data_IF_347444386125
#
_entry.id   IF_347444386125
#
_cell.length_a   1.000
_cell.length_b   1.000
_cell.length_c   1.000
_cell.angle_alpha   90.00
_cell.angle_beta   90.00
_cell.angle_gamma   90.00
#
_symmetry.space_group_name_H-M   'P 1'
#
loop_
_entity.id
_entity.type
_entity.pdbx_description
1 polymer ?
#
# COMPACT_ATOMS: atom_id res chain seq x y z
N UNK A 1 -16.91 29.21 7.67
CA UNK A 1 -16.81 30.76 7.44
C UNK A 1 -16.11 31.07 7.20
N UNK A 2 -14.78 31.04 7.76
CA UNK A 2 -13.40 31.94 7.64
C UNK A 2 -12.92 31.53 6.49
N UNK A 3 -12.59 30.42 6.21
CA UNK A 3 -12.26 30.56 4.73
C UNK A 3 -13.04 31.08 3.64
N UNK A 4 -14.14 31.39 3.59
CA UNK A 4 -15.28 32.10 2.69
C UNK A 4 -14.63 33.70 3.07
N UNK A 5 -14.04 34.21 3.72
CA UNK A 5 -13.84 35.47 4.33
C UNK A 5 -12.22 35.95 4.00
N UNK A 6 -11.49 35.15 3.59
CA UNK A 6 -10.52 35.04 3.43
C UNK A 6 -9.60 34.43 1.85
N UNK A 7 -10.26 33.97 1.08
CA UNK A 7 -10.21 33.04 0.10
C UNK A 7 -11.07 33.90 -1.33
N UNK A 8 -10.42 34.60 -1.87
CA UNK A 8 -11.05 34.97 -3.12
C UNK A 8 -11.37 33.79 -4.37
N UNK A 9 -10.36 32.76 -3.98
CA UNK A 9 -10.39 31.49 -5.14
C UNK A 9 -10.08 30.24 -3.79
N UNK A 10 -11.53 29.38 -3.83
CA UNK A 10 -11.69 27.80 -3.26
C UNK A 10 -10.97 26.69 -3.90
N UNK A 11 -9.77 26.56 -3.73
CA UNK A 11 -9.08 25.57 -4.03
C UNK A 11 -10.29 24.29 -3.37
N UNK A 12 -10.67 23.68 -4.03
CA UNK A 12 -11.60 22.09 -3.55
C UNK A 12 -10.88 21.05 -4.19
N UNK A 13 -10.93 20.22 -2.95
CA UNK A 13 -10.09 18.87 -2.89
C UNK A 13 -10.89 17.74 -2.81
N UNK A 14 -10.65 16.64 -3.20
CA UNK A 14 -11.60 15.17 -3.15
C UNK A 14 -10.60 14.39 -2.72
N UNK A 15 -10.11 14.13 -1.60
CA UNK A 15 -8.99 12.98 -1.18
C UNK A 15 -9.91 11.66 -1.27
N UNK A 16 -8.99 11.11 -1.54
CA UNK A 16 -8.58 9.64 -2.15
C UNK A 16 -7.56 8.74 -1.04
N UNK A 17 -7.98 7.43 -0.81
CA UNK A 17 -6.91 6.86 0.05
C UNK A 17 -6.95 5.14 -0.47
N UNK A 18 -5.60 5.43 -0.21
CA UNK A 18 -4.90 3.83 -1.18
C UNK A 18 -4.96 3.03 0.28
N UNK A 19 -5.32 2.31 0.75
CA UNK A 19 -5.44 0.82 1.68
C UNK A 19 -4.61 -1.02 1.06
N UNK A 20 -3.60 -1.28 1.38
CA UNK A 20 -3.16 -2.43 0.59
C UNK A 20 -2.64 -2.42 0.00
N UNK A 21 -1.67 -1.06 -0.57
CA UNK A 21 -0.77 -0.92 -1.42
C UNK A 21 0.50 -2.40 -1.55
N UNK A 22 1.22 -2.74 -0.26
CA UNK A 22 1.97 -3.43 -0.21
C UNK A 22 1.30 -5.20 -0.87
N UNK A 23 -0.21 -5.21 -0.53
CA UNK A 23 -0.71 -6.30 -1.27
C UNK A 23 -0.90 -6.36 -2.21
N UNK A 24 -1.43 -5.50 -2.71
CA UNK A 24 -1.49 -5.61 -4.50
C UNK A 24 0.35 -5.45 -4.85
N UNK A 25 0.91 -4.54 -5.08
CA UNK A 25 2.27 -4.69 -5.44
C UNK A 25 3.11 -6.63 -5.07
N UNK A 26 2.77 -6.98 -4.18
CA UNK A 26 3.64 -8.29 -3.30
C UNK A 26 2.38 -9.56 -4.71
N UNK A 27 1.17 -9.19 -4.69
CA UNK A 27 0.15 -10.28 -5.51
C UNK A 27 0.67 -9.87 -6.87
N UNK A 28 0.78 -9.09 -7.49
CA UNK A 28 1.60 -8.94 -9.12
C UNK A 28 2.64 -9.04 -9.22
N UNK A 29 3.74 -9.06 -8.37
CA UNK A 29 4.69 -9.85 -8.00
C UNK A 29 4.85 -11.24 -8.00
N UNK A 30 4.00 -11.99 -7.48
CA UNK A 30 3.61 -13.15 -6.93
C UNK A 30 3.44 -13.41 -8.75
N UNK A 31 2.08 -12.70 -9.12
CA UNK A 31 1.53 -13.22 -10.44
C UNK A 31 2.87 -13.15 -11.55
N UNK A 32 3.62 -12.18 -11.75
CA UNK A 32 4.98 -11.63 -13.02
C UNK A 32 6.00 -12.86 -12.22
N UNK A 33 6.35 -13.02 -11.51
CA UNK A 33 7.69 -13.98 -10.81
C UNK A 33 7.81 -15.65 -10.63
N UNK A 34 6.23 -15.74 -9.88
CA UNK A 34 6.17 -16.93 -9.22
C UNK A 34 5.45 -17.90 -10.25
N UNK A 35 4.91 -18.72 -9.69
CA UNK A 35 3.33 -19.34 -10.75
C UNK A 35 2.55 -19.43 -9.75
N UNK A 36 1.73 -18.69 -10.10
CA UNK A 36 0.52 -18.34 -9.26
C UNK A 36 -0.91 -19.52 -9.95
N UNK A 37 -1.39 -20.39 -9.35
CA UNK A 37 -2.67 -21.07 -9.54
C UNK A 37 -4.04 -20.91 -8.89
N UNK A 38 -4.70 -20.56 -9.78
CA UNK A 38 -6.07 -20.45 -8.91
C UNK A 38 -6.73 -20.88 -8.12
N UNK A 39 -7.11 -21.34 -7.34
CA UNK A 39 -8.76 -22.18 -7.23
C UNK A 39 -9.77 -21.72 -7.01
N UNK A 40 -10.53 -22.31 -7.25
CA UNK A 40 -11.96 -22.07 -7.79
C UNK A 40 -13.04 -22.91 -7.15
N UNK A 41 -13.93 -22.68 -6.52
CA UNK A 41 -15.32 -23.11 -6.25
C UNK A 41 -15.99 -23.32 -7.43
N UNK A 42 -17.21 -24.06 -7.03
CA UNK A 42 -18.10 -24.38 -7.88
C UNK A 42 -19.13 -23.72 -8.97
N UNK A 43 -18.65 -22.48 -8.63
CA UNK A 43 -19.53 -20.96 -8.89
C UNK A 43 -18.22 -20.40 -9.57
N UNK A 44 -17.08 -20.38 -9.50
CA UNK A 44 -16.10 -20.45 -10.69
C UNK A 44 -15.41 -18.50 -9.78
N UNK A 45 -15.51 -18.39 -8.79
CA UNK A 45 -14.83 -17.48 -7.84
C UNK A 45 -13.94 -18.06 -7.50
N UNK A 46 -12.90 -17.14 -7.50
CA UNK A 46 -11.44 -17.74 -6.73
C UNK A 46 -11.51 -17.54 -5.49
N UNK A 47 -11.51 -18.66 -5.14
CA UNK A 47 -11.33 -18.93 -3.33
C UNK A 47 -9.76 -19.10 -2.67
N UNK A 48 -9.27 -19.54 -3.21
CA UNK A 48 -7.37 -19.60 -2.93
C UNK A 48 -6.48 -19.52 -3.80
N UNK A 49 -5.11 -19.22 -3.70
CA UNK A 49 -3.91 -19.84 -4.62
C UNK A 49 -2.68 -20.48 -3.82
N UNK A 50 -2.41 -21.22 -4.98
CA UNK A 50 -1.51 -22.23 -4.79
C UNK A 50 -0.01 -21.18 -5.49
N UNK A 51 1.17 -20.99 -4.71
CA UNK A 51 2.32 -20.37 -5.09
C UNK A 51 3.24 -21.10 -5.33
N UNK A 52 4.08 -21.43 -5.99
CA UNK A 52 5.01 -22.26 -6.65
C UNK A 52 5.92 -21.18 -7.11
N UNK A 53 7.31 -21.58 -5.93
CA UNK A 53 8.79 -20.50 -6.60
C UNK A 53 8.67 -19.05 -5.73
N UNK A 54 9.72 -18.78 -5.26
CA UNK A 54 9.59 -17.34 -4.75
C UNK A 54 9.73 -16.07 -5.65
N UNK A 55 9.53 -14.83 -5.40
CA UNK A 55 8.98 -14.01 -5.61
C UNK A 55 9.75 -12.39 -4.82
N UNK A 56 10.00 -11.14 -5.51
CA UNK A 56 10.15 -10.27 -4.94
C UNK A 56 9.05 -9.79 -3.96
N UNK A 57 9.41 -9.06 -2.62
CA UNK A 57 7.76 -8.90 -2.04
C UNK A 57 8.67 -7.27 -1.61
N UNK A 58 7.56 -6.59 -1.51
CA UNK A 58 8.00 -5.44 -0.96
C UNK A 58 8.41 -4.44 0.18
N UNK A 59 9.11 -3.95 0.08
CA UNK A 59 9.86 -3.48 1.59
C UNK A 59 11.35 -3.48 1.81
N UNK A 60 11.71 -4.39 0.68
CA UNK A 60 13.07 -4.75 0.80
C UNK A 60 14.29 -4.40 -0.28
N UNK A 61 13.80 -3.38 -0.45
CA UNK A 61 14.21 -2.71 -1.46
C UNK A 61 14.82 -2.98 -2.57
N UNK A 62 13.96 -4.02 -3.35
CA UNK A 62 13.80 -4.71 -4.99
C UNK A 62 13.40 -3.84 -5.75
N UNK A 63 14.00 -2.74 -6.56
CA UNK A 63 13.60 -2.37 -7.91
C UNK A 63 12.23 -3.14 -8.75
N UNK A 64 12.67 -4.92 -9.08
CA UNK A 64 11.50 -5.66 -9.21
C UNK A 64 9.94 -4.93 -8.86
N UNK A 65 9.76 -4.88 -7.46
CA UNK A 65 8.36 -5.34 -7.07
C UNK A 65 8.22 -3.79 -6.59
N UNK A 66 8.97 -2.98 -6.18
CA UNK A 66 8.73 -1.22 -5.67
C UNK A 66 8.33 -0.57 -7.25
N UNK A 67 8.85 -0.61 -8.04
CA UNK A 67 8.24 -0.63 -9.34
C UNK A 67 7.05 -0.43 -9.53
N UNK A 68 6.27 -1.80 -8.95
CA UNK A 68 5.23 -2.04 -9.43
C UNK A 68 4.26 -1.51 -8.24
N UNK A 69 4.39 -1.15 -7.11
CA UNK A 69 3.71 -0.06 -5.99
C UNK A 69 3.49 1.23 -6.71
N UNK A 70 4.65 1.78 -7.50
CA UNK A 70 4.78 2.81 -7.91
C UNK A 70 3.78 3.28 -9.41
N UNK A 71 4.09 2.02 -9.63
CA UNK A 71 2.77 2.11 -11.14
C UNK A 71 1.34 1.58 -10.64
N UNK A 72 1.02 1.22 -9.59
CA UNK A 72 -0.08 1.37 -9.07
C UNK A 72 -0.95 2.76 -8.61
N UNK A 73 0.59 3.20 -8.09
CA UNK A 73 -0.12 4.79 -7.58
C UNK A 73 -0.32 5.50 -8.47
N UNK A 74 0.45 5.72 -9.76
CA UNK A 74 0.31 6.82 -11.14
C UNK A 74 -1.08 5.90 -11.42
N UNK A 75 -1.31 4.88 -11.75
CA UNK A 75 -2.65 4.67 -12.05
C UNK A 75 -3.63 4.88 -11.69
N UNK A 76 -3.70 4.36 -10.39
CA UNK A 76 -4.72 4.61 -9.53
C UNK A 76 -5.59 6.33 -9.37
N UNK A 77 -4.48 7.17 -9.77
CA UNK A 77 -4.81 8.14 -9.80
C UNK A 77 -5.16 9.09 -11.08
N UNK A 78 -4.24 9.04 -11.52
CA UNK A 78 -4.60 8.63 -13.33
C UNK A 78 -6.18 8.46 -13.83
N UNK A 79 -6.54 6.92 -13.22
CA UNK A 79 -7.76 6.23 -13.32
C UNK A 79 -8.81 7.69 -12.64
N UNK A 80 -9.00 7.90 -11.53
CA UNK A 80 -9.47 8.54 -10.93
C UNK A 80 -9.48 10.24 -11.62
N UNK A 81 -8.91 10.66 -11.88
CA UNK A 81 -9.04 11.64 -13.09
C UNK A 81 -9.62 11.80 -13.91
N UNK A 82 -9.90 10.55 -14.52
CA UNK A 82 -10.97 10.45 -16.00
C UNK A 82 -12.37 10.55 -15.28
N UNK A 83 -13.03 10.50 -13.66
CA UNK A 83 -13.96 11.17 -12.91
C UNK A 83 -14.81 12.40 -12.63
N UNK A 84 -15.63 12.60 -12.58
CA UNK A 84 -16.17 13.91 -12.34
C UNK A 84 -16.48 14.12 -10.76
N UNK A 85 -15.89 15.44 -10.55
CA UNK A 85 -15.73 15.38 -9.10
C UNK A 85 -16.84 16.68 -8.42
N UNK A 86 -17.74 16.47 -7.12
CA UNK A 86 -18.45 17.57 -7.10
C UNK A 86 -17.88 18.78 -7.23
N UNK A 87 -18.34 20.04 -7.38
CA UNK A 87 -18.02 21.17 -7.79
C UNK A 87 -16.87 21.39 -8.19
N UNK A 88 -16.22 20.42 -9.15
CA UNK A 88 -14.96 20.70 -9.98
C UNK A 88 -13.48 20.35 -9.47
N UNK A 89 -14.16 19.29 -7.77
CA UNK A 89 -12.58 19.21 -6.72
C UNK A 89 -11.75 18.45 -7.53
N UNK A 90 -10.74 19.39 -7.30
CA UNK A 90 -9.26 18.37 -7.39
C UNK A 90 -9.20 17.24 -6.86
N UNK A 91 -9.18 16.11 -7.58
CA UNK A 91 -8.67 14.54 -6.65
C UNK A 91 -7.13 14.70 -6.34
N UNK A 92 -7.17 14.38 -5.45
CA UNK A 92 -5.78 13.98 -4.32
C UNK A 92 -5.88 13.08 -4.15
N UNK A 93 -4.38 12.29 -3.63
CA UNK A 93 -4.33 10.34 -2.98
C UNK A 93 -3.36 10.75 -1.62
N UNK A 94 -3.94 9.60 -0.74
CA UNK A 94 -2.52 9.61 -0.07
C UNK A 94 -2.62 7.78 0.15
N UNK A 95 -1.56 7.29 0.85
CA UNK A 95 -1.53 6.16 1.45
C UNK A 95 -1.12 6.42 2.96
N UNK A 96 -2.24 6.51 3.64
CA UNK A 96 -1.94 6.55 5.33
C UNK A 96 -2.80 6.03 5.97
N UNK A 97 -3.45 5.08 5.15
CA UNK A 97 -4.37 4.48 6.09
C UNK A 97 -4.07 3.17 7.01
N UNK A 98 -4.23 3.61 8.82
CA UNK A 98 -3.75 3.41 9.83
C UNK A 98 -4.30 2.37 10.45
N UNK A 99 -5.50 2.67 10.27
CA UNK A 99 -6.78 1.26 11.56
C UNK A 99 -7.30 1.12 9.96
N UNK A 100 -7.80 1.38 9.31
CA UNK A 100 -8.62 1.11 8.31
C UNK A 100 -8.37 -0.34 7.33
N UNK A 101 -6.82 -0.27 7.29
CA UNK A 101 -6.53 -1.59 6.64
C UNK A 101 -6.88 -2.83 7.62
N UNK A 102 -7.31 -2.51 8.74
CA UNK A 102 -7.83 -4.21 9.38
C UNK A 102 -9.15 -4.57 9.05
N UNK A 103 -10.01 -3.26 8.98
CA UNK A 103 -11.30 -3.74 8.68
C UNK A 103 -11.46 -3.95 6.60
N UNK A 104 -10.72 -3.45 6.50
CA UNK A 104 -10.47 -3.92 4.88
C UNK A 104 -9.77 -5.18 4.72
N UNK A 105 -8.74 -5.46 5.34
CA UNK A 105 -8.53 -6.88 5.30
C UNK A 105 -9.30 -7.79 5.95
N UNK A 106 -10.50 -7.67 6.77
CA UNK A 106 -11.06 -8.69 6.85
C UNK A 106 -12.28 -8.68 5.95
N UNK A 107 -12.80 -7.99 5.18
CA UNK A 107 -13.53 -8.21 4.16
C UNK A 107 -13.19 -8.23 2.93
N UNK A 108 -11.72 -8.94 2.85
CA UNK A 108 -11.14 -9.22 1.67
C UNK A 108 -10.82 -10.85 1.50
N UNK A 109 -11.14 -11.45 0.54
CA UNK A 109 -10.72 -12.96 0.59
C UNK A 109 -9.24 -13.46 0.09
N UNK A 110 -8.39 -14.55 -0.03
CA UNK A 110 -7.22 -14.61 0.13
C UNK A 110 -6.44 -13.69 -1.26
N UNK A 111 -5.25 -13.90 -0.89
CA UNK A 111 -4.90 -12.87 -2.36
C UNK A 111 -3.40 -13.56 -2.97
N UNK A 112 -2.75 -13.45 -3.68
CA UNK A 112 -2.07 -14.35 -4.63
C UNK A 112 -0.65 -14.10 -3.67
N UNK A 113 -0.17 -12.99 -2.91
CA UNK A 113 1.12 -12.92 -2.68
C UNK A 113 0.78 -13.78 -0.91
N UNK A 114 -0.11 -14.88 -0.75
CA UNK A 114 -0.40 -15.38 0.41
C UNK A 114 -0.73 -15.24 1.57
N UNK A 115 -1.41 -13.91 1.65
CA UNK A 115 -2.09 -13.38 2.45
C UNK A 115 -3.54 -13.97 2.72
N UNK A 116 -4.09 -14.40 3.73
CA UNK A 116 -4.73 -15.13 4.50
C UNK A 116 -6.21 -14.19 4.08
N UNK A 117 -7.66 -14.67 3.82
CA UNK A 117 -8.85 -14.17 4.00
C UNK A 117 -8.94 -13.72 5.51
N UNK A 118 -8.81 -12.11 6.05
CA UNK A 118 -9.96 -11.76 7.19
C UNK A 118 -7.93 -10.93 7.75
N UNK A 119 -6.91 -11.57 7.24
CA UNK A 119 -5.71 -11.05 8.10
C UNK A 119 -5.61 -9.18 7.81
N UNK A 120 -4.81 -8.25 8.48
CA UNK A 120 -5.26 -7.16 7.92
C UNK A 120 -3.94 -6.68 6.69
N UNK A 121 -4.20 -5.45 6.36
CA UNK A 121 -3.00 -5.10 5.10
C UNK A 121 -1.68 -4.84 6.09
N UNK A 122 -1.03 -4.09 5.70
CA UNK A 122 -0.49 -3.66 5.93
C UNK A 122 -0.56 -1.56 5.93
N UNK A 123 -0.43 -1.46 7.33
CA UNK A 123 -0.51 0.10 7.53
C UNK A 123 0.08 1.07 6.60
N UNK A 124 -0.68 2.25 5.99
CA UNK A 124 -0.31 3.31 4.87
C UNK A 124 0.79 2.25 4.11
N UNK A 125 2.01 2.97 3.64
CA UNK A 125 2.98 2.13 2.84
C UNK A 125 3.75 1.32 3.17
N UNK A 126 3.43 0.78 4.72
CA UNK A 126 4.05 -0.22 5.13
C UNK A 126 4.41 -1.56 4.59
N UNK A 127 5.30 -2.68 4.16
CA UNK A 127 5.12 -3.69 3.66
C UNK A 127 3.76 -4.88 4.74
N UNK A 128 3.47 -5.77 3.96
CA UNK A 128 2.43 -6.37 5.34
C UNK A 128 3.56 -7.53 5.95
N UNK A 129 2.97 -7.34 7.43
CA UNK A 129 3.94 -7.69 8.53
C UNK A 129 4.51 -9.12 8.15
N UNK A 130 6.13 -9.10 8.52
CA UNK A 130 6.92 -10.40 8.13
C UNK A 130 7.23 -10.26 6.65
N UNK A 131 7.08 -9.31 6.16
CA UNK A 131 7.49 -9.47 4.65
C UNK A 131 9.01 -8.44 4.26
N UNK A 132 9.39 -7.93 5.27
CA UNK A 132 10.53 -7.01 4.99
C UNK A 132 11.26 -7.64 5.67
N UNK A 133 12.46 -8.69 5.31
CA UNK A 133 13.10 -9.33 5.96
C UNK A 133 14.65 -8.34 5.64
N UNK A 134 15.00 -7.34 4.96
CA UNK A 134 16.05 -6.85 4.81
C UNK A 134 16.37 -6.01 5.66
N UNK A 135 15.40 -5.74 6.43
CA UNK A 135 15.37 -4.63 7.90
C UNK A 135 15.13 -3.14 7.72
N UNK A 136 14.90 -2.26 8.26
CA UNK A 136 14.49 -1.38 8.53
C UNK A 136 14.49 -0.10 7.21
N UNK A 137 16.12 0.01 6.79
CA UNK A 137 16.36 0.97 5.59
C UNK A 137 16.12 0.25 4.82
N UNK A 138 16.16 -0.85 4.30
CA UNK A 138 15.64 -1.10 3.15
C UNK A 138 14.14 -0.97 2.95
N UNK A 139 12.98 -1.76 3.98
CA UNK A 139 11.76 -0.45 4.03
C UNK A 139 11.93 1.03 3.84
N UNK A 140 12.50 1.69 4.14
CA UNK A 140 12.85 3.07 3.83
C UNK A 140 13.18 3.57 2.59
N UNK A 141 13.97 2.84 1.93
CA UNK A 141 14.25 2.90 0.77
C UNK A 141 12.94 2.85 -0.34
N UNK A 142 12.31 1.25 -0.11
CA UNK A 142 11.32 1.34 -0.75
C UNK A 142 10.10 2.16 -0.87
N UNK A 143 10.17 2.95 0.42
CA UNK A 143 8.90 3.17 0.73
C UNK A 143 9.60 5.13 -0.08
N UNK A 144 10.40 4.84 -0.47
CA UNK A 144 11.09 6.50 -0.57
C UNK A 144 10.81 6.36 -2.49
N UNK A 145 10.89 5.40 -2.82
CA UNK A 145 10.48 5.33 -4.23
C UNK A 145 8.96 5.66 -4.90
N UNK A 146 8.48 5.73 -3.72
CA UNK A 146 6.87 6.01 -4.02
C UNK A 146 6.58 7.24 -4.77
N UNK A 147 5.83 7.34 -5.77
CA UNK A 147 5.73 9.25 -6.14
C UNK A 147 4.92 9.78 -4.98
N UNK A 148 5.50 10.70 -4.66
CA UNK A 148 5.17 11.19 -3.95
C UNK A 148 4.08 12.63 -4.48
N UNK A 149 4.66 13.01 -5.29
CA UNK A 149 4.10 14.28 -6.64
C UNK A 149 2.72 13.45 -6.99
N UNK A 150 2.41 12.13 -6.84
CA UNK A 150 0.69 11.41 -7.09
C UNK A 150 0.18 11.70 -5.56
N UNK A 151 0.88 11.59 -4.35
CA UNK A 151 0.08 10.87 -3.15
C UNK A 151 0.49 12.34 -2.51
N UNK A 152 -0.41 13.95 -2.71
CA UNK A 152 -0.49 15.06 -2.08
C UNK A 152 -1.05 15.07 -0.50
N UNK A 153 -1.90 14.23 -0.39
CA UNK A 153 -2.29 14.23 0.64
C UNK A 153 -1.34 13.34 1.93
N UNK A 154 -0.64 12.64 1.42
CA UNK A 154 0.74 11.81 2.36
C UNK A 154 0.80 10.50 2.34
N UNK A 155 2.18 10.23 2.75
CA UNK A 155 2.18 8.84 2.76
C UNK A 155 2.84 8.51 3.96
N UNK A 156 2.27 7.36 4.65
CA UNK A 156 2.67 7.04 6.31
C UNK A 156 3.20 5.63 6.13
N UNK A 157 4.60 6.24 7.13
CA UNK A 157 5.28 4.66 7.33
C UNK A 157 5.38 4.68 9.20
N UNK A 158 4.99 3.29 9.34
CA UNK A 158 4.64 3.01 11.21
C UNK A 158 5.90 2.35 10.88
N UNK A 159 6.75 2.80 11.78
CA UNK A 159 7.90 1.90 12.26
C UNK A 159 7.88 1.86 14.00
N UNK A 160 8.36 0.35 14.34
CA UNK A 160 8.73 0.39 15.86
C UNK A 160 9.75 -0.17 16.24
N UNK A 161 10.02 0.18 17.13
CA UNK A 161 11.71 -0.11 17.64
C UNK A 161 11.35 -1.33 18.93
N UNK A 162 11.59 -2.46 19.59
CA UNK A 162 11.15 -3.11 20.63
C UNK A 162 12.63 -2.61 21.33
N UNK A 163 11.93 -2.33 22.52
CA UNK A 163 12.69 -2.06 23.97
C UNK A 163 13.77 -3.27 24.11
N UNK A 164 15.73 -2.39 23.94
CA UNK A 164 16.43 -3.17 24.14
C UNK A 164 17.14 -3.86 22.94
N UNK A 165 16.37 -3.58 21.59
CA UNK A 165 16.72 -3.97 20.47
C UNK A 165 18.18 -3.38 19.71
N UNK A 166 18.51 -2.08 20.20
CA UNK A 166 19.40 -1.02 20.44
C UNK A 166 20.67 -1.25 21.27
N UNK A 167 20.19 -2.34 21.90
CA UNK A 167 21.39 -2.57 23.62
C UNK A 167 20.38 -2.24 24.47
N UNK A 168 21.27 -2.82 25.61
CA UNK A 168 20.59 -2.04 27.14
C UNK A 168 21.83 -1.27 28.11
N UNK A 169 22.43 -0.49 27.53
CA UNK A 169 23.17 0.39 28.14
C UNK A 169 23.28 1.46 26.73
N UNK A 170 23.70 2.47 26.60
CA UNK A 170 24.07 4.08 26.21
C UNK A 170 25.36 3.91 26.98
N UNK A 171 26.52 3.51 25.76
CA UNK A 171 27.59 3.89 25.84
C UNK A 171 27.94 5.27 25.51
N UNK A 172 28.03 5.98 27.23
CA UNK A 172 28.32 7.11 26.46
C UNK A 172 29.51 7.83 25.82
#
# INVERSE_FOLDING_TARGET
>A
LEMALHDKEILRTMACGIAGLSVVADSLSAIKYAKVKVLRDETGLAVDYEVEGDFPKYGNDDDRVDSIAVDIVKTFLGKLQNHHTYRKSKHTLSILTITSNVVYGKATGNTPDGRRAGEPFGPGANPLHGRDTNGAVAVMNSIAKLPYEYSEDGISYTFSITPGTLGKELDT
#
